data_IF_545564415246
#
_entry.id   IF_545564415246
#
_cell.length_a   1.000
_cell.length_b   1.000
_cell.length_c   1.000
_cell.angle_alpha   90.00
_cell.angle_beta   90.00
_cell.angle_gamma   90.00
#
_symmetry.space_group_name_H-M   'P 1'
#
loop_
_entity.id
_entity.type
_entity.pdbx_description
1 polymer ?
#
# COMPACT_ATOMS: atom_id res chain seq x y z
N UNK A 1 13.46 5.45 46.73
CA UNK A 1 14.15 6.28 45.50
C UNK A 1 15.54 5.20 45.51
N UNK A 2 16.12 4.67 44.61
CA UNK A 2 17.56 4.09 44.63
C UNK A 2 18.14 5.33 43.33
N UNK A 3 19.22 5.56 43.55
CA UNK A 3 20.64 6.22 42.90
C UNK A 3 21.22 5.14 42.41
N UNK A 4 21.35 5.49 41.18
CA UNK A 4 22.75 4.33 40.15
C UNK A 4 24.29 4.71 40.97
N UNK A 5 24.53 5.68 41.27
CA UNK A 5 25.81 6.30 42.13
C UNK A 5 25.60 6.63 43.53
N UNK A 6 25.05 6.20 44.04
CA UNK A 6 25.22 6.40 45.76
C UNK A 6 26.03 6.87 46.29
N UNK A 7 27.25 6.74 45.98
CA UNK A 7 28.14 6.97 46.69
C UNK A 7 28.56 8.49 46.40
N UNK A 8 27.59 9.47 45.08
CA UNK A 8 28.06 10.67 44.74
C UNK A 8 27.14 11.34 46.18
N UNK A 9 26.91 11.24 46.55
CA UNK A 9 25.76 11.61 47.51
C UNK A 9 26.93 12.33 48.76
N UNK A 10 28.19 11.72 48.79
CA UNK A 10 29.27 12.40 49.87
C UNK A 10 29.58 13.58 49.25
N UNK A 11 29.70 14.11 48.00
CA UNK A 11 29.84 15.05 47.21
C UNK A 11 28.53 16.52 48.04
N UNK A 12 27.89 16.09 48.63
CA UNK A 12 27.03 16.86 48.82
C UNK A 12 27.27 17.49 50.01
N UNK A 13 28.46 17.12 51.15
CA UNK A 13 29.58 17.50 51.55
C UNK A 13 30.43 18.81 51.54
N UNK A 14 30.15 18.77 50.63
CA UNK A 14 31.39 20.08 49.28
C UNK A 14 29.78 21.16 49.45
N UNK A 15 29.10 21.24 49.69
CA UNK A 15 27.86 22.20 49.85
C UNK A 15 28.69 23.33 50.86
N UNK A 16 29.00 22.43 51.89
CA UNK A 16 29.62 23.38 52.67
C UNK A 16 31.00 24.90 52.94
N UNK A 17 31.10 24.29 51.76
CA UNK A 17 32.42 25.17 51.14
C UNK A 17 31.53 26.67 51.17
N UNK A 18 30.88 26.57 50.15
CA UNK A 18 30.39 28.01 49.65
C UNK A 18 29.29 28.70 51.29
N UNK A 19 28.79 27.98 52.11
CA UNK A 19 28.20 28.46 53.14
C UNK A 19 29.63 28.81 54.60
N UNK A 20 30.29 28.16 54.31
CA UNK A 20 31.37 28.45 55.22
C UNK A 20 32.65 30.09 54.90
N UNK A 21 32.51 30.11 53.73
CA UNK A 21 33.23 31.52 52.77
C UNK A 21 32.03 32.53 52.83
N UNK A 22 30.98 32.31 52.91
CA UNK A 22 29.94 33.34 53.07
C UNK A 22 29.38 33.85 54.59
N UNK A 23 29.69 32.89 55.54
CA UNK A 23 29.28 33.14 56.90
C UNK A 23 30.67 33.85 57.35
N UNK A 24 31.79 33.73 56.85
CA UNK A 24 33.40 34.29 57.23
C UNK A 24 33.67 35.17 56.04
N UNK A 25 33.17 36.52 56.48
CA UNK A 25 33.61 37.63 55.95
C UNK A 25 35.23 37.84 56.36
N UNK A 26 36.16 37.48 55.74
CA UNK A 26 37.79 37.65 55.42
C UNK A 26 38.12 39.21 55.24
N UNK A 27 37.24 39.84 54.91
CA UNK A 27 37.82 41.55 54.52
C UNK A 27 37.60 42.12 55.72
N UNK A 28 39.20 42.44 56.50
CA UNK A 28 38.54 43.36 57.13
C UNK A 28 38.61 45.12 56.35
N UNK A 29 37.18 45.66 57.02
CA UNK A 29 37.35 47.47 56.33
C UNK A 29 38.44 47.71 57.07
N UNK A 30 39.44 48.58 55.96
CA UNK A 30 39.79 49.47 56.22
C UNK A 30 39.38 50.83 56.44
N UNK A 31 39.46 50.91 57.69
CA UNK A 31 38.78 52.55 58.38
C UNK A 31 39.38 53.84 57.42
N UNK A 32 38.73 54.45 57.08
CA UNK A 32 38.85 56.05 56.10
C UNK A 32 38.22 57.31 57.26
N UNK A 33 38.54 58.33 57.43
CA UNK A 33 37.99 58.73 58.44
C UNK A 33 37.84 60.04 57.86
N UNK A 34 36.49 60.54 57.53
CA UNK A 34 35.58 61.69 56.10
C UNK A 34 34.70 62.30 57.32
N UNK A 35 34.96 63.46 56.85
CA UNK A 35 34.32 65.06 57.43
C UNK A 35 32.95 64.82 57.84
N UNK A 36 32.10 64.38 56.62
CA UNK A 36 30.54 64.27 56.95
C UNK A 36 29.77 63.17 56.44
N UNK A 37 29.47 62.78 57.48
CA UNK A 37 29.00 60.84 58.15
C UNK A 37 27.49 61.40 57.55
N UNK A 38 26.80 62.37 58.24
CA UNK A 38 25.65 62.28 58.59
C UNK A 38 24.44 62.03 57.77
N UNK A 39 24.64 62.49 56.36
CA UNK A 39 24.61 61.85 55.19
C UNK A 39 24.21 60.73 54.57
N UNK A 40 25.63 60.22 55.06
CA UNK A 40 25.76 58.82 54.39
C UNK A 40 25.38 57.30 55.58
N UNK A 41 25.09 58.05 57.07
CA UNK A 41 24.15 56.98 57.51
C UNK A 41 22.81 56.44 57.30
N UNK A 42 21.92 57.77 57.41
CA UNK A 42 20.45 57.12 56.73
C UNK A 42 20.54 56.58 55.49
N UNK A 43 21.58 56.82 54.77
CA UNK A 43 21.38 55.64 52.88
C UNK A 43 22.08 54.27 53.10
N UNK A 44 23.09 53.88 54.83
CA UNK A 44 23.37 52.90 54.90
C UNK A 44 22.36 51.82 55.55
N UNK A 45 21.18 52.04 56.60
CA UNK A 45 20.18 51.60 56.80
C UNK A 45 19.45 51.08 56.08
N UNK A 46 18.77 51.47 54.72
CA UNK A 46 18.25 50.94 53.96
C UNK A 46 18.28 50.09 53.32
N UNK A 47 19.54 49.99 52.39
CA UNK A 47 20.25 49.61 51.61
C UNK A 47 21.03 48.07 52.44
N UNK A 48 20.51 48.00 53.88
CA UNK A 48 21.27 46.69 54.62
C UNK A 48 20.11 45.55 54.31
N UNK A 49 19.15 45.38 54.56
CA UNK A 49 18.11 44.70 54.30
C UNK A 49 17.92 44.17 53.06
N UNK A 50 17.89 44.74 52.03
CA UNK A 50 17.93 44.59 50.51
C UNK A 50 19.02 43.60 49.89
N UNK A 51 20.02 44.44 50.41
CA UNK A 51 21.08 43.10 50.48
C UNK A 51 21.55 42.30 50.97
N UNK A 52 21.23 42.12 52.43
CA UNK A 52 21.44 40.82 53.08
C UNK A 52 19.92 40.02 52.71
N UNK A 53 19.09 40.25 52.16
CA UNK A 53 18.19 39.69 50.88
C UNK A 53 18.58 38.83 49.36
N UNK A 54 19.22 40.18 48.85
CA UNK A 54 19.81 40.09 48.00
C UNK A 54 20.86 38.13 47.84
N UNK A 55 22.09 38.62 49.08
CA UNK A 55 23.40 37.79 48.92
C UNK A 55 22.31 36.21 49.67
N UNK A 56 21.39 36.46 50.47
CA UNK A 56 21.30 34.94 50.62
C UNK A 56 20.30 34.19 49.98
N UNK A 57 19.51 35.01 49.02
CA UNK A 57 19.20 34.43 47.90
C UNK A 57 19.81 33.98 46.62
N UNK A 58 21.42 34.64 46.29
CA UNK A 58 22.34 34.20 45.75
C UNK A 58 22.96 33.08 46.36
N UNK A 59 23.08 32.88 47.81
CA UNK A 59 23.33 31.79 48.43
C UNK A 59 23.03 30.66 47.90
N UNK A 60 21.58 31.01 48.65
CA UNK A 60 20.24 29.58 48.18
C UNK A 60 20.56 29.17 46.76
N UNK A 61 20.55 29.96 45.48
CA UNK A 61 20.55 29.48 44.50
C UNK A 61 21.87 29.02 43.76
N UNK A 62 22.89 29.21 44.70
CA UNK A 62 24.28 28.22 44.26
C UNK A 62 24.43 27.07 44.75
N UNK A 63 23.44 27.43 46.18
CA UNK A 63 23.63 25.62 46.57
C UNK A 63 22.52 24.97 45.90
N UNK A 64 21.43 25.69 45.34
CA UNK A 64 20.88 24.21 45.08
C UNK A 64 21.21 23.82 43.12
N UNK A 65 22.14 25.00 42.52
CA UNK A 65 22.12 25.01 41.81
C UNK A 65 23.53 23.75 41.61
N UNK A 66 24.20 23.61 42.45
CA UNK A 66 25.15 22.82 42.65
C UNK A 66 24.73 21.46 43.48
N UNK A 67 23.60 21.18 44.07
CA UNK A 67 22.72 20.04 44.63
C UNK A 67 22.45 19.48 43.33
N UNK A 68 21.81 19.91 42.79
CA UNK A 68 20.59 19.70 41.23
C UNK A 68 22.20 18.78 40.51
N UNK A 69 23.48 19.29 40.28
CA UNK A 69 24.36 18.96 39.49
C UNK A 69 24.77 17.71 40.40
N UNK A 70 24.86 17.69 41.84
CA UNK A 70 25.46 16.14 42.60
C UNK A 70 23.69 15.29 42.00
N UNK A 71 22.67 15.62 42.36
CA UNK A 71 22.12 14.81 41.82
C UNK A 71 22.06 14.49 40.39
N UNK A 72 21.98 15.20 39.78
CA UNK A 72 22.30 15.15 38.01
C UNK A 72 22.97 13.54 37.82
N UNK A 73 24.51 13.61 38.55
CA UNK A 73 25.55 12.63 38.56
C UNK A 73 24.89 11.77 39.55
N UNK A 74 24.22 11.78 40.46
CA UNK A 74 23.90 10.64 41.18
C UNK A 74 22.54 9.54 40.31
N UNK A 75 21.88 10.21 39.35
CA UNK A 75 20.84 9.83 38.60
C UNK A 75 19.79 9.18 39.57
N UNK A 76 19.56 9.66 40.19
CA UNK A 76 18.03 9.45 40.78
C UNK A 76 16.97 8.42 40.19
N UNK A 77 16.86 7.57 40.35
CA UNK A 77 15.49 6.67 39.67
C UNK A 77 14.54 6.42 40.73
N UNK A 78 13.07 6.49 40.06
CA UNK A 78 12.16 5.13 40.78
C UNK A 78 12.32 4.21 40.23
N UNK A 79 12.64 2.79 40.95
CA UNK A 79 12.54 1.96 41.01
C UNK A 79 11.11 1.72 40.99
N UNK A 80 10.21 1.78 40.11
CA UNK A 80 9.24 0.80 40.16
C UNK A 80 9.27 -0.58 41.38
N UNK A 81 9.13 -0.90 42.46
CA UNK A 81 8.90 -2.13 43.54
C UNK A 81 7.78 -2.51 42.42
N UNK A 82 8.08 -3.07 41.35
CA UNK A 82 7.16 -4.48 40.86
C UNK A 82 7.33 -5.10 42.08
N UNK A 83 5.70 -5.03 42.59
CA UNK A 83 5.37 -6.15 43.29
C UNK A 83 5.17 -7.26 42.38
N UNK A 84 6.15 -8.12 42.23
CA UNK A 84 6.59 -9.03 41.48
C UNK A 84 4.73 -9.49 41.59
N UNK A 85 4.20 -10.01 40.55
CA UNK A 85 2.71 -9.80 40.52
C UNK A 85 2.48 -11.45 40.53
N UNK A 86 2.84 -12.06 41.85
CA UNK A 86 2.70 -13.71 42.10
C UNK A 86 1.31 -13.54 41.33
N UNK A 87 1.57 -14.61 40.37
CA UNK A 87 -0.12 -15.01 39.61
C UNK A 87 0.62 -15.54 37.72
N UNK A 88 -0.03 -16.14 37.87
CA UNK A 88 0.08 -17.46 36.37
C UNK A 88 -0.03 -16.09 35.40
N UNK A 89 0.96 -16.39 34.71
CA UNK A 89 1.40 -14.94 33.17
C UNK A 89 0.40 -16.18 32.30
N UNK A 90 -0.36 -14.79 31.07
CA UNK A 90 -0.69 -14.73 30.13
C UNK A 90 -0.43 -13.76 29.33
N UNK A 91 0.48 -14.37 28.04
CA UNK A 91 1.06 -13.93 27.42
C UNK A 91 0.90 -13.79 25.82
N UNK A 92 0.40 -13.04 25.60
CA UNK A 92 -0.35 -12.58 23.51
C UNK A 92 0.96 -11.98 23.50
N UNK A 93 1.15 -12.91 21.47
CA UNK A 93 2.56 -12.43 21.36
C UNK A 93 2.05 -12.33 19.73
N UNK A 94 2.15 -11.21 19.41
CA UNK A 94 1.79 -10.87 17.86
C UNK A 94 3.04 -11.14 17.68
N UNK A 95 2.92 -11.93 16.14
CA UNK A 95 4.13 -12.30 15.20
C UNK A 95 3.65 -11.46 13.88
N UNK A 96 4.26 -10.85 13.57
CA UNK A 96 4.39 -10.02 11.51
C UNK A 96 5.34 -11.27 10.84
N UNK A 97 3.53 -11.43 10.07
CA UNK A 97 3.94 -12.49 9.08
C UNK A 97 3.86 -11.72 7.82
N UNK A 98 3.76 -10.42 7.72
CA UNK A 98 3.42 -9.79 6.32
C UNK A 98 4.28 -10.06 5.45
N UNK A 99 4.05 -9.33 4.02
CA UNK A 99 5.41 -9.82 2.93
C UNK A 99 6.33 -8.85 3.20
N UNK A 100 6.33 -8.05 4.16
CA UNK A 100 7.57 -7.30 4.61
C UNK A 100 8.73 -7.65 5.45
N UNK A 101 8.00 -8.32 5.43
CA UNK A 101 8.75 -9.54 6.82
C UNK A 101 10.01 -10.69 5.62
N UNK A 102 9.54 -10.73 4.67
CA UNK A 102 10.67 -11.18 4.06
C UNK A 102 12.33 -10.27 3.72
N UNK A 103 12.13 -9.38 3.92
CA UNK A 103 13.54 -8.08 3.95
C UNK A 103 14.79 -8.56 5.09
N UNK A 104 15.61 -8.58 4.53
CA UNK A 104 17.03 -9.03 5.56
C UNK A 104 17.12 -8.51 6.48
N UNK A 105 17.94 -8.78 7.32
CA UNK A 105 18.55 -8.11 8.59
C UNK A 105 19.91 -8.94 8.72
N UNK A 106 20.98 -8.93 8.65
CA UNK A 106 22.33 -9.77 8.94
C UNK A 106 22.17 -10.97 8.06
N UNK A 107 21.79 -11.01 6.52
CA UNK A 107 21.18 -12.19 6.00
C UNK A 107 20.17 -13.14 6.26
N UNK A 108 19.50 -12.66 7.36
CA UNK A 108 18.51 -13.84 7.94
C UNK A 108 17.22 -13.21 7.21
N UNK A 109 16.08 -13.35 7.07
CA UNK A 109 14.77 -12.83 7.02
C UNK A 109 14.14 -12.52 8.40
N UNK A 110 13.60 -11.24 8.48
CA UNK A 110 12.84 -10.69 9.71
C UNK A 110 11.63 -11.84 10.17
N UNK A 111 11.20 -12.67 9.60
CA UNK A 111 9.80 -13.68 10.06
C UNK A 111 10.46 -14.56 10.77
N UNK A 112 11.72 -14.64 10.53
CA UNK A 112 12.52 -15.47 11.01
C UNK A 112 13.62 -15.34 12.64
N UNK A 113 14.09 -13.85 12.10
CA UNK A 113 14.40 -13.02 13.13
C UNK A 113 13.01 -12.70 14.75
N UNK A 114 11.67 -12.72 13.87
CA UNK A 114 10.57 -12.88 14.66
C UNK A 114 10.09 -14.37 15.28
N UNK A 115 10.42 -14.98 14.72
CA UNK A 115 10.15 -16.79 15.34
C UNK A 115 10.41 -16.78 16.25
N UNK A 116 12.35 -16.54 15.78
CA UNK A 116 13.43 -17.00 16.77
C UNK A 116 13.15 -16.38 18.29
N UNK A 117 13.07 -14.65 18.13
CA UNK A 117 12.48 -13.87 19.23
C UNK A 117 11.27 -14.30 20.07
N UNK A 118 9.76 -14.47 19.86
CA UNK A 118 9.00 -15.46 20.13
C UNK A 118 9.78 -16.62 20.68
N UNK A 119 10.10 -17.45 19.91
CA UNK A 119 10.95 -18.87 21.17
C UNK A 119 11.65 -18.30 22.06
N UNK A 120 12.58 -17.06 22.32
CA UNK A 120 13.03 -16.43 23.28
C UNK A 120 12.30 -15.99 24.42
N UNK A 121 11.03 -14.97 23.80
CA UNK A 121 9.92 -14.53 24.98
C UNK A 121 9.64 -15.57 25.58
N UNK A 122 9.05 -16.91 24.71
CA UNK A 122 8.39 -17.88 25.30
C UNK A 122 8.84 -18.84 26.24
N UNK A 123 10.48 -18.98 26.11
CA UNK A 123 11.19 -20.00 26.71
C UNK A 123 11.75 -18.88 28.43
N UNK A 124 11.43 -17.98 28.21
CA UNK A 124 11.85 -16.85 29.33
C UNK A 124 10.80 -17.40 30.34
N UNK A 125 9.51 -17.25 30.28
CA UNK A 125 8.34 -17.90 31.07
C UNK A 125 7.97 -18.80 31.52
N UNK A 126 7.46 -19.43 32.68
CA UNK A 126 7.33 -20.73 33.50
C UNK A 126 6.64 -21.48 32.67
N UNK A 127 6.34 -22.52 32.90
CA UNK A 127 6.08 -23.77 32.16
C UNK A 127 4.59 -23.46 32.50
N UNK A 128 4.06 -23.13 33.99
CA UNK A 128 2.77 -22.92 34.28
C UNK A 128 1.89 -22.08 33.23
N UNK A 129 2.98 -21.03 32.86
CA UNK A 129 1.89 -19.78 32.02
C UNK A 129 1.39 -20.54 30.94
N UNK A 130 0.65 -19.66 30.33
CA UNK A 130 -0.26 -19.40 29.03
C UNK A 130 0.19 -18.49 27.98
N UNK A 131 0.09 -18.78 26.78
CA UNK A 131 0.49 -18.11 25.75
C UNK A 131 -0.67 -17.70 24.75
N UNK A 132 -0.66 -17.40 24.11
CA UNK A 132 -1.54 -17.06 22.92
C UNK A 132 -0.72 -16.33 21.61
N UNK A 133 -0.79 -16.95 20.29
CA UNK A 133 0.14 -16.39 19.33
C UNK A 133 -0.38 -15.94 18.17
N UNK A 134 -0.43 -14.84 17.61
CA UNK A 134 -1.23 -14.45 16.49
C UNK A 134 -0.58 -13.87 15.52
N UNK A 135 -1.14 -14.01 14.10
CA UNK A 135 -0.50 -13.80 13.04
C UNK A 135 -1.66 -13.00 12.32
N UNK A 136 -0.95 -12.54 11.07
CA UNK A 136 -2.35 -11.62 10.26
C UNK A 136 -3.69 -12.17 9.70
N UNK A 137 -3.59 -13.70 10.11
CA UNK A 137 -4.84 -14.06 9.67
C UNK A 137 -5.96 -14.10 10.81
N UNK A 138 -5.56 -14.09 12.21
CA UNK A 138 -6.24 -13.81 12.78
C UNK A 138 -7.49 -15.20 13.23
N UNK A 139 -6.92 -16.38 12.79
CA UNK A 139 -7.62 -17.20 12.76
C UNK A 139 -8.49 -17.94 13.89
N UNK A 140 -9.87 -18.69 14.28
CA UNK A 140 -9.98 -18.93 15.28
C UNK A 140 -9.18 -19.57 16.32
N UNK A 141 -8.38 -20.49 15.57
CA UNK A 141 -7.87 -21.46 16.54
C UNK A 141 -6.42 -20.50 17.32
N UNK A 142 -6.64 -19.13 16.68
CA UNK A 142 -5.31 -18.42 17.32
C UNK A 142 -5.67 -17.77 18.94
N UNK A 143 -7.59 -17.59 18.93
CA UNK A 143 -7.98 -17.06 19.77
C UNK A 143 -7.73 -18.45 21.04
N UNK A 144 -7.20 -19.25 21.43
CA UNK A 144 -6.79 -20.36 22.29
C UNK A 144 -5.71 -20.02 23.17
N UNK A 145 -5.48 -20.20 24.62
CA UNK A 145 -4.83 -20.01 25.39
C UNK A 145 -4.05 -21.93 25.63
N UNK A 146 -3.12 -21.75 25.05
CA UNK A 146 -2.02 -23.18 24.77
C UNK A 146 -0.65 -22.99 25.79
N UNK A 147 0.31 -24.24 25.99
CA UNK A 147 1.01 -24.31 27.14
C UNK A 147 2.12 -24.13 25.81
N UNK A 148 3.37 -23.81 26.22
CA UNK A 148 4.63 -23.44 26.41
C UNK A 148 4.88 -24.57 24.83
N UNK A 149 4.97 -26.04 24.98
CA UNK A 149 5.30 -26.77 24.05
C UNK A 149 4.18 -26.56 22.81
N UNK A 150 3.01 -26.64 22.90
CA UNK A 150 2.18 -26.19 21.53
C UNK A 150 2.82 -24.75 21.05
N UNK A 151 3.35 -23.70 21.78
CA UNK A 151 3.39 -22.58 21.26
C UNK A 151 4.50 -22.42 20.88
N UNK A 152 5.35 -22.97 20.72
CA UNK A 152 6.70 -23.32 19.95
C UNK A 152 6.25 -24.03 18.58
N UNK A 153 5.33 -24.97 18.61
CA UNK A 153 5.28 -25.57 17.60
C UNK A 153 4.27 -24.60 16.08
N UNK A 154 3.35 -24.02 17.04
CA UNK A 154 2.88 -22.59 16.60
C UNK A 154 3.32 -21.57 15.70
N UNK A 155 4.57 -21.35 16.51
CA UNK A 155 5.45 -20.38 15.96
C UNK A 155 6.18 -20.75 14.95
N UNK A 156 7.06 -21.69 14.90
CA UNK A 156 7.46 -22.15 13.68
C UNK A 156 6.30 -22.63 12.53
N UNK A 157 5.33 -22.75 12.75
CA UNK A 157 4.05 -23.54 11.55
C UNK A 157 3.71 -21.98 10.77
N UNK A 158 4.29 -20.74 11.66
CA UNK A 158 3.81 -19.10 11.02
C UNK A 158 4.90 -19.54 9.63
N UNK A 159 4.11 -19.06 8.14
CA UNK A 159 4.35 -18.71 7.11
C UNK A 159 4.17 -17.32 6.41
N UNK A 160 5.15 -16.50 5.83
CA UNK A 160 5.03 -15.11 5.22
C UNK A 160 3.99 -15.54 4.26
N UNK A 161 2.61 -14.27 4.38
CA UNK A 161 1.05 -14.46 4.04
C UNK A 161 1.08 -12.57 3.49
N UNK A 162 0.16 -12.95 2.04
CA UNK A 162 0.16 -11.27 1.43
C UNK A 162 -1.30 -10.56 2.70
N UNK A 163 -2.13 -11.16 3.29
CA UNK A 163 -3.18 -10.53 4.14
C UNK A 163 -2.42 -9.99 5.07
N UNK A 164 -2.76 -8.70 5.30
CA UNK A 164 -2.40 -7.84 6.71
C UNK A 164 -3.56 -6.84 7.26
N UNK A 165 -3.62 -7.19 8.59
CA UNK A 165 -4.39 -7.03 9.75
C UNK A 165 -3.52 -5.54 10.39
N UNK A 166 -4.40 -4.76 10.41
CA UNK A 166 -4.42 -3.03 11.32
C UNK A 166 -3.65 -3.88 12.50
N UNK A 167 -3.37 -3.15 13.51
CA UNK A 167 -2.41 -3.40 14.72
C UNK A 167 -3.48 -3.30 15.79
N UNK A 168 -4.64 -2.21 15.37
CA UNK A 168 -5.94 -2.05 16.50
C UNK A 168 -6.42 -3.02 16.65
N UNK A 169 -6.61 -4.09 15.27
CA UNK A 169 -7.46 -5.18 15.42
C UNK A 169 -6.67 -6.39 15.93
N UNK A 170 -5.85 -6.56 15.69
CA UNK A 170 -4.69 -7.35 16.39
C UNK A 170 -5.32 -7.01 18.23
N UNK A 171 -4.51 -5.91 18.89
CA UNK A 171 -4.92 -5.67 19.82
C UNK A 171 -6.34 -6.24 20.61
N UNK A 172 -7.57 -5.89 19.85
CA UNK A 172 -8.79 -5.67 20.25
C UNK A 172 -9.08 -7.53 20.35
N UNK A 173 -8.20 -7.81 19.38
CA UNK A 173 -8.49 -9.56 19.83
C UNK A 173 -7.72 -9.99 20.92
N UNK A 174 -6.41 -9.74 21.34
CA UNK A 174 -6.12 -9.89 22.31
C UNK A 174 -6.65 -9.54 23.93
N UNK A 175 -7.34 -8.06 23.46
CA UNK A 175 -8.50 -7.58 24.70
C UNK A 175 -9.77 -8.66 24.43
N UNK A 176 -9.89 -8.98 23.73
CA UNK A 176 -11.19 -10.02 23.62
C UNK A 176 -11.12 -11.76 24.11
N UNK A 177 -10.03 -11.91 23.86
CA UNK A 177 -9.47 -13.14 24.61
C UNK A 177 -8.75 -12.69 26.28
N UNK A 178 -8.60 -12.34 26.35
CA UNK A 178 -7.94 -12.02 27.96
C UNK A 178 -9.03 -12.51 28.88
N UNK A 179 -8.02 -13.34 29.50
CA UNK A 179 -8.46 -14.35 30.71
C UNK A 179 -9.10 -13.17 31.91
N UNK A 180 -10.18 -13.93 32.75
CA UNK A 180 -10.03 -12.63 34.05
C UNK A 180 -9.08 -12.56 35.18
N UNK A 181 -8.65 -13.65 34.97
CA UNK A 181 -7.39 -13.42 36.25
C UNK A 181 -5.81 -13.51 35.76
N UNK A 182 -4.81 -13.42 36.23
CA UNK A 182 -3.65 -13.41 36.46
C UNK A 182 -2.84 -12.23 35.83
N UNK A 183 -1.54 -12.51 35.25
CA UNK A 183 -0.96 -11.35 34.48
C UNK A 183 -1.12 -11.21 33.26
N UNK A 184 -1.23 -10.28 32.43
CA UNK A 184 -1.45 -10.07 31.18
C UNK A 184 -0.11 -9.21 30.75
N UNK A 185 0.60 -10.01 29.53
CA UNK A 185 2.14 -9.27 28.72
C UNK A 185 1.50 -9.89 27.49
N UNK A 186 1.36 -8.23 26.64
CA UNK A 186 1.35 -8.07 24.80
C UNK A 186 2.96 -7.73 24.49
N UNK A 187 2.97 -8.91 23.59
CA UNK A 187 4.19 -8.63 22.72
C UNK A 187 4.07 -8.62 21.42
N UNK A 188 4.04 -7.52 20.54
CA UNK A 188 4.42 -7.33 19.69
C UNK A 188 5.59 -7.31 18.69
N UNK A 189 6.23 -8.03 17.60
CA UNK A 189 7.31 -8.36 16.79
C UNK A 189 6.82 -7.86 15.49
N UNK A 190 7.35 -7.02 14.65
CA UNK A 190 6.90 -6.41 13.60
C UNK A 190 8.18 -5.33 13.46
N UNK A 191 8.26 -4.83 12.06
CA UNK A 191 8.94 -4.41 11.10
C UNK A 191 7.92 -2.61 11.36
N UNK A 192 7.14 -2.50 12.00
CA UNK A 192 5.64 -1.91 12.01
C UNK A 192 5.55 -0.68 10.81
N UNK A 193 5.65 -1.72 9.89
CA UNK A 193 4.92 -0.82 7.99
C UNK A 193 4.02 -0.14 8.57
N UNK A 194 3.92 1.38 8.53
CA UNK A 194 3.04 2.07 8.38
C UNK A 194 1.95 2.00 7.42
N UNK A 195 1.50 1.18 7.02
CA UNK A 195 0.22 0.26 6.19
C UNK A 195 -0.36 -0.11 7.55
N UNK A 196 0.10 -0.76 8.47
CA UNK A 196 -0.61 -1.41 9.36
C UNK A 196 -0.35 -1.15 10.39
N UNK A 197 0.28 -0.08 10.94
CA UNK A 197 0.63 1.06 12.42
C UNK A 197 -0.62 1.98 12.20
N UNK A 198 -1.83 1.54 13.08
CA UNK A 198 -2.49 2.36 13.58
C UNK A 198 -2.74 2.35 14.73
N UNK A 199 -1.58 2.66 15.81
CA UNK A 199 -2.06 2.01 17.05
C UNK A 199 -2.19 3.28 17.87
N UNK A 200 -3.45 2.79 18.76
CA UNK A 200 -4.13 4.09 19.90
C UNK A 200 -4.05 3.41 20.70
N UNK A 201 -2.87 2.89 21.28
CA UNK A 201 -2.96 2.43 22.75
C UNK A 201 -3.72 3.06 23.96
N UNK A 202 -4.51 2.59 24.59
CA UNK A 202 -5.65 2.89 25.37
C UNK A 202 -4.60 2.54 26.93
N UNK A 203 -5.40 3.27 27.76
CA UNK A 203 -3.66 3.98 28.98
C UNK A 203 -4.69 2.75 30.22
N UNK A 204 -4.67 1.42 30.03
CA UNK A 204 -4.62 0.71 30.62
C UNK A 204 -3.30 0.43 31.58
N UNK A 205 -3.11 0.70 32.60
CA UNK A 205 -2.30 -0.12 34.06
C UNK A 205 -2.02 -1.33 34.30
N UNK A 206 -3.02 -2.20 33.76
CA UNK A 206 -3.76 -3.67 34.40
C UNK A 206 -2.79 -4.76 32.77
N UNK A 207 -2.22 -3.97 31.65
CA UNK A 207 -1.87 -4.86 30.88
C UNK A 207 -0.30 -4.42 30.49
N UNK A 208 0.58 -4.71 30.34
CA UNK A 208 1.49 -4.60 29.58
C UNK A 208 1.88 -4.86 28.70
N UNK A 209 2.56 -3.53 27.89
CA UNK A 209 2.70 -3.92 26.24
C UNK A 209 3.64 -3.62 26.12
N UNK A 210 4.47 -4.52 25.22
CA UNK A 210 5.86 -4.59 24.62
C UNK A 210 6.16 -4.90 23.19
N UNK A 211 6.85 -3.47 22.85
CA UNK A 211 7.19 -3.60 21.40
C UNK A 211 8.45 -3.66 20.66
N UNK A 212 8.11 -4.55 19.96
CA UNK A 212 9.88 -4.83 19.48
C UNK A 212 10.05 -4.61 17.90
N UNK A 213 10.82 -3.75 17.62
CA UNK A 213 10.69 -3.64 16.34
C UNK A 213 11.56 -4.25 15.59
N UNK A 214 11.88 -4.53 14.41
CA UNK A 214 12.71 -5.28 13.65
C UNK A 214 13.19 -4.33 12.55
N UNK A 215 14.24 -4.30 12.17
CA UNK A 215 14.44 -3.08 11.39
C UNK A 215 15.65 -3.95 9.88
N UNK A 216 14.92 -3.86 8.86
CA UNK A 216 15.73 -4.05 7.71
C UNK A 216 16.86 -3.20 7.41
N UNK A 217 18.32 -4.22 7.04
CA UNK A 217 19.38 -3.60 6.40
C UNK A 217 19.07 -2.67 5.04
N UNK A 218 18.48 -3.79 4.63
CA UNK A 218 18.68 -3.16 2.98
C UNK A 218 16.92 -3.54 2.55
N UNK A 219 16.56 -2.55 1.91
CA UNK A 219 15.58 -1.88 1.44
C UNK A 219 15.50 -2.34 0.35
N UNK A 220 15.64 -3.33 -0.43
CA UNK A 220 15.60 -3.21 -2.13
C UNK A 220 14.48 -4.20 -2.67
N UNK A 221 13.44 -3.56 -3.22
CA UNK A 221 12.56 -3.88 -4.13
C UNK A 221 12.25 -3.56 -5.13
N UNK A 222 12.35 -4.52 -6.63
CA UNK A 222 11.60 -4.18 -7.81
C UNK A 222 10.72 -5.24 -8.21
N UNK A 223 9.31 -4.19 -8.30
CA UNK A 223 8.26 -4.92 -8.88
C UNK A 223 7.50 -4.47 -10.22
N UNK A 224 6.43 -4.91 -10.61
CA UNK A 224 6.16 -5.08 -12.07
C UNK A 224 5.18 -4.51 -11.66
N UNK A 225 4.70 -3.04 -11.75
CA UNK A 225 3.82 -2.43 -12.05
C UNK A 225 2.70 -2.67 -12.86
N UNK A 226 2.48 -2.84 -13.67
CA UNK A 226 1.37 -2.76 -15.41
C UNK A 226 2.20 -3.49 -16.33
N UNK A 227 1.40 -4.50 -16.97
CA UNK A 227 1.35 -4.88 -18.25
C UNK A 227 0.43 -4.34 -18.97
N UNK A 228 0.42 -4.29 -20.40
CA UNK A 228 -0.70 -4.21 -21.13
C UNK A 228 -0.19 -4.21 -22.42
N UNK A 229 -1.53 -3.94 -23.21
CA UNK A 229 -0.80 -4.60 -25.18
C UNK A 229 -1.37 -2.81 -25.70
N UNK A 230 -0.15 -2.73 -26.62
CA UNK A 230 -0.13 -1.73 -27.33
C UNK A 230 -1.86 -1.54 -27.79
N UNK A 231 -1.83 -2.45 -28.72
CA UNK A 231 -3.37 -2.79 -29.50
C UNK A 231 -4.29 -3.47 -28.67
N UNK A 232 -5.57 -3.06 -28.50
CA UNK A 232 -6.82 -2.98 -28.17
C UNK A 232 -6.98 -4.83 -27.90
N UNK A 233 -7.01 -5.15 -29.04
CA UNK A 233 -7.35 -6.33 -29.54
C UNK A 233 -6.19 -7.17 -29.91
N UNK A 234 -5.23 -8.20 -29.34
CA UNK A 234 -4.32 -8.74 -29.98
C UNK A 234 -4.39 -10.03 -30.99
N UNK A 235 -3.78 -9.97 -31.80
CA UNK A 235 -4.42 -10.36 -33.28
C UNK A 235 -3.57 -11.90 -33.50
N UNK A 236 -3.99 -12.87 -33.81
CA UNK A 236 -2.89 -14.29 -34.13
C UNK A 236 -2.76 -13.98 -35.23
N UNK A 237 -1.36 -14.85 -34.94
CA UNK A 237 0.44 -14.92 -36.28
C UNK A 237 0.39 -13.56 -36.65
N UNK A 238 0.28 -12.72 -35.38
CA UNK A 238 0.98 -10.96 -35.50
C UNK A 238 1.79 -10.66 -34.43
N UNK A 239 2.58 -10.12 -34.69
CA UNK A 239 3.88 -9.51 -33.51
C UNK A 239 2.96 -8.32 -32.65
N UNK A 240 2.65 -9.25 -31.14
CA UNK A 240 1.45 -8.14 -30.73
C UNK A 240 2.44 -8.23 -29.25
N UNK A 241 2.30 -6.42 -29.51
CA UNK A 241 3.59 -5.66 -28.08
C UNK A 241 3.10 -5.46 -26.92
N UNK A 242 3.50 -6.37 -25.85
CA UNK A 242 3.18 -6.27 -24.75
C UNK A 242 4.02 -5.16 -24.28
N UNK A 243 3.52 -4.18 -23.66
CA UNK A 243 4.03 -3.42 -22.71
C UNK A 243 3.95 -3.39 -21.37
N UNK A 244 5.38 -3.74 -20.72
CA UNK A 244 5.37 -3.81 -19.08
C UNK A 244 6.00 -2.45 -18.99
N UNK A 245 5.53 -2.28 -17.45
CA UNK A 245 6.40 -1.23 -16.66
C UNK A 245 6.64 -1.73 -14.95
N UNK A 246 8.07 -1.62 -14.88
CA UNK A 246 8.84 -2.28 -13.79
C UNK A 246 9.38 -1.08 -12.94
N UNK A 247 9.00 -0.53 -11.39
CA UNK A 247 9.63 0.45 -10.97
C UNK A 247 10.29 -0.59 -9.67
N UNK A 248 11.40 0.62 -9.43
CA UNK A 248 12.49 0.15 -8.48
C UNK A 248 12.00 0.98 -7.66
N UNK A 249 11.62 0.77 -6.06
CA UNK A 249 11.23 1.43 -4.56
C UNK A 249 12.49 1.31 -4.08
N UNK A 250 13.61 1.15 -4.30
CA UNK A 250 14.75 1.31 -3.63
C UNK A 250 15.65 2.86 -3.92
N UNK A 251 16.08 3.25 -2.99
CA UNK A 251 16.76 4.47 -3.19
C UNK A 251 18.22 4.53 -4.15
N UNK A 252 18.94 3.08 -4.17
CA UNK A 252 20.14 2.38 -4.92
C UNK A 252 19.44 2.22 -6.46
N UNK A 253 20.21 2.85 -7.65
CA UNK A 253 19.80 2.36 -9.31
C UNK A 253 19.83 0.44 -9.26
N UNK A 254 19.26 -0.14 -9.72
CA UNK A 254 19.23 -1.54 -9.90
C UNK A 254 19.69 -2.31 -11.79
N UNK A 255 20.74 -2.61 -11.37
CA UNK A 255 21.04 -2.93 -13.31
C UNK A 255 20.99 -4.40 -13.29
N UNK A 256 20.66 -4.91 -14.46
CA UNK A 256 21.13 -6.99 -14.57
C UNK A 256 19.73 -7.37 -14.31
N UNK A 257 18.80 -7.07 -13.97
CA UNK A 257 17.06 -7.55 -13.30
C UNK A 257 16.86 -7.98 -14.78
N UNK A 258 16.96 -9.11 -14.37
CA UNK A 258 16.76 -10.47 -15.63
C UNK A 258 14.73 -10.07 -15.87
N UNK A 259 14.51 -10.47 -16.71
CA UNK A 259 13.25 -10.23 -17.41
C UNK A 259 12.91 -11.23 -18.13
N UNK A 260 11.43 -11.99 -18.30
CA UNK A 260 11.44 -13.32 -18.40
C UNK A 260 9.99 -13.51 -18.57
N UNK A 261 9.16 -13.94 -19.77
CA UNK A 261 7.62 -14.63 -20.19
C UNK A 261 7.86 -15.97 -20.25
N UNK A 262 6.40 -16.18 -19.32
CA UNK A 262 6.03 -17.58 -19.82
C UNK A 262 4.84 -17.36 -20.48
N UNK A 263 4.69 -17.77 -21.73
CA UNK A 263 2.99 -17.66 -22.41
C UNK A 263 2.57 -18.89 -22.69
N UNK A 264 1.65 -19.66 -22.17
CA UNK A 264 0.96 -20.89 -22.40
C UNK A 264 2.11 -22.14 -21.77
N UNK A 265 2.47 -22.19 -20.86
CA UNK A 265 4.02 -22.71 -20.44
C UNK A 265 5.26 -22.94 -20.90
N UNK A 266 5.28 -22.31 -22.51
CA UNK A 266 6.16 -21.63 -22.81
C UNK A 266 7.30 -20.69 -21.78
N UNK A 267 8.35 -20.66 -21.54
CA UNK A 267 9.36 -19.97 -20.62
C UNK A 267 10.23 -19.58 -21.92
N UNK A 268 10.26 -18.18 -21.96
CA UNK A 268 11.48 -17.44 -22.82
C UNK A 268 11.41 -16.12 -21.96
N UNK A 269 13.28 -16.04 -21.97
CA UNK A 269 14.23 -14.63 -21.35
C UNK A 269 13.86 -13.74 -22.61
N UNK A 270 13.27 -12.60 -21.96
CA UNK A 270 13.40 -11.51 -23.14
C UNK A 270 14.67 -10.64 -22.57
N UNK A 271 14.78 -10.46 -21.35
CA UNK A 271 16.60 -9.87 -21.75
C UNK A 271 17.11 -9.13 -20.03
N UNK A 272 17.85 -8.20 -19.88
CA UNK A 272 18.02 -7.99 -18.62
C UNK A 272 17.61 -6.45 -19.09
N UNK A 273 17.33 -5.54 -17.62
CA UNK A 273 16.95 -4.17 -17.39
C UNK A 273 17.86 -3.54 -16.32
N UNK A 274 18.21 -2.30 -16.45
CA UNK A 274 18.66 -1.43 -15.90
C UNK A 274 17.74 -0.11 -15.33
N UNK A 275 17.32 -0.15 -13.94
CA UNK A 275 16.21 0.79 -13.59
C UNK A 275 17.25 1.85 -12.79
N UNK A 276 16.85 3.07 -12.41
CA UNK A 276 17.04 3.97 -12.17
C UNK A 276 16.40 3.91 -10.42
N UNK A 277 17.40 4.46 -9.85
CA UNK A 277 16.89 4.69 -7.69
C UNK A 277 15.53 5.50 -8.55
N UNK A 278 14.50 4.81 -7.38
CA UNK A 278 13.42 5.01 -7.52
C UNK A 278 12.30 5.64 -8.13
N UNK A 279 13.01 4.71 -9.62
CA UNK A 279 12.95 4.69 -11.22
C UNK A 279 11.34 4.24 -11.29
N UNK A 280 11.43 4.49 -12.68
CA UNK A 280 10.41 3.57 -13.90
C UNK A 280 11.45 2.79 -14.72
N UNK A 281 10.85 2.19 -15.94
CA UNK A 281 11.50 1.81 -16.74
C UNK A 281 10.07 0.90 -17.29
N UNK A 282 9.99 1.65 -18.32
CA UNK A 282 9.01 0.53 -19.74
C UNK A 282 9.71 -0.59 -20.61
N UNK A 283 9.30 -1.33 -20.86
CA UNK A 283 10.08 -2.13 -21.76
C UNK A 283 8.82 -2.85 -22.49
N UNK A 284 8.99 -3.36 -24.00
CA UNK A 284 7.85 -3.85 -25.12
C UNK A 284 8.37 -5.37 -25.28
N UNK A 285 7.63 -6.39 -24.90
CA UNK A 285 7.77 -7.63 -24.83
C UNK A 285 6.91 -8.27 -26.85
N UNK A 286 7.41 -8.78 -27.38
CA UNK A 286 7.37 -9.14 -28.79
C UNK A 286 6.47 -10.37 -28.55
N UNK A 287 5.22 -10.50 -28.86
CA UNK A 287 4.36 -12.11 -28.26
C UNK A 287 3.67 -12.15 -29.49
N UNK A 288 4.27 -13.61 -30.06
CA UNK A 288 3.68 -14.01 -31.22
C UNK A 288 2.37 -15.26 -30.88
N UNK A 289 1.43 -15.16 -31.28
CA UNK A 289 -0.12 -15.62 -30.46
C UNK A 289 -0.02 -16.64 -31.76
N UNK A 290 0.20 -17.84 -31.65
CA UNK A 290 -0.31 -18.98 -33.26
C UNK A 290 -1.55 -19.61 -32.62
N UNK A 291 -2.86 -19.31 -31.90
CA UNK A 291 -3.52 -20.59 -31.27
C UNK A 291 -4.54 -19.49 -30.77
N UNK A 292 -6.14 -19.31 -30.75
CA UNK A 292 -7.25 -19.28 -30.09
C UNK A 292 -7.19 -19.49 -28.98
N UNK A 293 -8.26 -18.87 -28.33
CA UNK A 293 -8.63 -19.42 -27.47
C UNK A 293 -7.94 -18.54 -25.79
N UNK A 294 -8.15 -18.88 -24.64
CA UNK A 294 -7.42 -18.68 -23.05
C UNK A 294 -6.26 -18.32 -23.59
N UNK A 295 -5.08 -17.35 -23.30
CA UNK A 295 -3.75 -17.30 -23.66
C UNK A 295 -3.24 -16.82 -21.93
N UNK A 296 -2.64 -17.23 -21.19
CA UNK A 296 -2.00 -17.50 -20.18
C UNK A 296 -0.57 -16.95 -19.99
N UNK A 297 -0.45 -15.88 -19.65
CA UNK A 297 1.29 -14.92 -19.65
C UNK A 297 1.28 -15.00 -18.05
N UNK A 298 2.42 -15.49 -17.67
CA UNK A 298 3.27 -14.50 -16.29
C UNK A 298 4.99 -13.83 -16.93
N UNK A 299 4.88 -12.74 -16.60
CA UNK A 299 6.24 -11.99 -16.77
C UNK A 299 6.58 -12.19 -15.19
N UNK A 300 7.99 -12.15 -14.98
CA UNK A 300 8.91 -12.95 -14.15
C UNK A 300 10.07 -11.61 -14.21
N UNK A 301 10.43 -11.05 -13.02
CA UNK A 301 11.56 -10.47 -13.10
C UNK A 301 12.14 -11.28 -11.85
N UNK A 302 13.48 -11.39 -12.08
CA UNK A 302 14.96 -11.89 -10.91
C UNK A 302 14.87 -10.59 -9.96
N UNK A 303 14.45 -10.44 -8.52
CA UNK A 303 15.26 -9.30 -7.37
C UNK A 303 15.19 -10.50 -6.40
N UNK A 304 15.83 -9.57 -5.57
CA UNK A 304 16.50 -10.30 -3.80
C UNK A 304 16.40 -8.97 -3.11
N UNK A 305 16.15 -9.13 -2.38
CA UNK A 305 15.71 -9.97 -1.33
C UNK A 305 14.28 -10.35 -1.46
N UNK A 306 13.81 -9.26 -2.03
CA UNK A 306 12.15 -9.63 -1.59
C UNK A 306 11.55 -9.83 -3.02
N UNK A 307 10.71 -10.60 -3.17
CA UNK A 307 10.49 -11.64 -4.63
C UNK A 307 8.50 -11.75 -4.33
N UNK A 308 8.34 -11.74 -3.67
CA UNK A 308 6.48 -11.55 -3.27
C UNK A 308 6.02 -11.29 -4.63
N UNK A 309 6.55 -10.32 -5.20
CA UNK A 309 5.82 -9.04 -6.53
C UNK A 309 6.76 -9.53 -7.65
N UNK A 310 7.40 -9.95 -7.89
CA UNK A 310 8.19 -10.53 -9.03
C UNK A 310 7.81 -10.95 -9.72
N UNK A 311 6.27 -11.44 -9.96
CA UNK A 311 5.70 -12.23 -11.01
C UNK A 311 4.06 -11.69 -11.26
N UNK A 312 3.79 -11.01 -12.26
CA UNK A 312 2.55 -10.60 -12.90
C UNK A 312 2.12 -11.36 -14.06
N UNK A 313 0.52 -11.92 -13.59
CA UNK A 313 -0.24 -12.54 -14.34
C UNK A 313 -0.93 -11.68 -15.26
N UNK A 314 -1.67 -12.35 -16.63
CA UNK A 314 -2.49 -11.85 -17.85
C UNK A 314 -2.87 -12.77 -18.19
N UNK A 315 -4.48 -13.10 -18.25
CA UNK A 315 -5.06 -13.72 -18.91
C UNK A 315 -6.25 -13.46 -19.85
N UNK A 316 -6.24 -13.28 -20.98
CA UNK A 316 -7.36 -13.04 -22.09
C UNK A 316 -7.41 -14.20 -22.91
N UNK A 317 -9.26 -13.69 -23.54
CA UNK A 317 -9.37 -14.66 -24.56
C UNK A 317 -9.16 -14.31 -26.34
N UNK A 318 -8.59 -14.97 -26.86
CA UNK A 318 -8.61 -14.61 -28.10
C UNK A 318 -9.94 -15.23 -29.03
N UNK A 319 -11.16 -14.88 -29.78
CA UNK A 319 -11.93 -15.50 -30.26
C UNK A 319 -11.05 -16.04 -31.60
N UNK A 320 -11.19 -17.10 -31.84
CA UNK A 320 -10.73 -17.59 -33.54
C UNK A 320 -11.41 -16.53 -34.78
N UNK A 321 -12.68 -16.77 -34.54
CA UNK A 321 -13.17 -15.91 -35.60
C UNK A 321 -14.17 -14.61 -34.83
N UNK A 322 -14.65 -13.64 -35.54
CA UNK A 322 -15.70 -12.48 -34.94
C UNK A 322 -16.73 -12.85 -35.85
N UNK A 323 -17.81 -13.46 -35.42
CA UNK A 323 -19.06 -13.26 -36.57
C UNK A 323 -19.70 -11.77 -36.89
N UNK A 324 -19.74 -11.72 -37.97
CA UNK A 324 -20.59 -10.14 -38.14
C UNK A 324 -21.58 -10.62 -39.07
N UNK A 325 -22.60 -10.15 -38.98
CA UNK A 325 -24.03 -9.82 -39.71
C UNK A 325 -24.15 -8.91 -40.57
N UNK A 326 -24.16 -8.46 -41.17
CA UNK A 326 -24.37 -7.32 -42.28
C UNK A 326 -26.18 -7.93 -43.00
N UNK A 327 -26.91 -6.89 -42.08
CA UNK A 327 -28.48 -6.79 -42.66
C UNK A 327 -28.46 -5.81 -44.00
N UNK A 328 -28.79 -6.11 -45.03
CA UNK A 328 -28.82 -5.31 -46.45
C UNK A 328 -30.40 -4.97 -46.97
N UNK A 329 -30.61 -3.67 -47.63
CA UNK A 329 -31.45 -3.17 -48.06
C UNK A 329 -31.71 -4.00 -49.39
N UNK A 330 -30.91 -4.71 -50.68
CA UNK A 330 -30.80 -5.58 -51.16
C UNK A 330 -29.62 -5.84 -51.70
N UNK A 331 -29.15 -7.48 -52.02
CA UNK A 331 -27.69 -8.08 -52.60
C UNK A 331 -26.97 -7.70 -51.04
N UNK A 332 -25.77 -8.11 -51.63
CA UNK A 332 -24.74 -7.74 -50.98
C UNK A 332 -24.63 -6.37 -50.69
N UNK A 333 -23.49 -5.52 -49.71
CA UNK A 333 -22.82 -4.51 -49.42
C UNK A 333 -21.32 -5.05 -50.19
N UNK A 334 -21.35 -4.58 -51.63
CA UNK A 334 -19.63 -4.63 -52.22
C UNK A 334 -18.79 -3.85 -50.99
N UNK A 335 -19.10 -2.63 -50.54
CA UNK A 335 -18.22 -2.26 -49.39
C UNK A 335 -17.60 -3.05 -48.12
N UNK A 336 -18.67 -3.07 -47.89
CA UNK A 336 -18.09 -4.55 -46.61
C UNK A 336 -17.72 -5.66 -46.90
N UNK A 337 -18.04 -6.01 -47.84
CA UNK A 337 -17.64 -7.65 -48.55
C UNK A 337 -16.15 -7.29 -48.77
N UNK A 338 -15.68 -5.97 -49.24
CA UNK A 338 -14.39 -5.65 -49.47
C UNK A 338 -13.55 -5.37 -48.36
N UNK A 339 -13.98 -4.58 -46.89
CA UNK A 339 -13.97 -4.84 -45.92
C UNK A 339 -13.16 -5.70 -45.10
N UNK A 340 -13.51 -6.44 -45.43
CA UNK A 340 -13.77 -8.25 -44.75
C UNK A 340 -13.06 -9.16 -45.54
N UNK A 341 -12.90 -8.82 -46.51
CA UNK A 341 -12.07 -9.64 -47.64
C UNK A 341 -10.08 -9.81 -47.27
N UNK A 342 -10.00 -11.15 -47.12
CA UNK A 342 -8.83 -10.97 -46.64
C UNK A 342 -8.49 -10.92 -45.02
N UNK A 343 -9.31 -10.67 -44.30
CA UNK A 343 -9.51 -10.83 -42.89
C UNK A 343 -10.22 -12.09 -42.30
N UNK A 344 -9.22 -13.38 -42.23
CA UNK A 344 -9.48 -14.31 -42.27
C UNK A 344 -10.03 -14.95 -40.41
N UNK A 345 -9.43 -13.51 -39.31
CA UNK A 345 -10.01 -13.10 -38.32
C UNK A 345 -11.78 -13.16 -37.87
N UNK A 346 -12.67 -12.84 -39.24
CA UNK A 346 -13.86 -12.52 -39.27
C UNK A 346 -14.74 -13.45 -40.51
N UNK A 347 -15.80 -13.52 -39.76
CA UNK A 347 -16.83 -14.28 -40.27
C UNK A 347 -18.28 -13.44 -41.04
N UNK A 348 -18.47 -12.77 -41.90
CA UNK A 348 -19.57 -11.88 -42.52
C UNK A 348 -20.09 -12.80 -43.09
N UNK A 349 -21.08 -12.20 -42.53
CA UNK A 349 -22.70 -12.93 -43.50
C UNK A 349 -23.44 -12.03 -43.86
N UNK A 350 -23.53 -11.94 -44.87
CA UNK A 350 -24.81 -10.91 -45.85
C UNK A 350 -26.31 -11.53 -45.70
N UNK A 351 -27.24 -10.82 -45.15
CA UNK A 351 -28.93 -11.19 -45.13
C UNK A 351 -29.60 -9.91 -45.90
N UNK A 352 -30.33 -10.50 -46.74
CA UNK A 352 -31.31 -9.32 -46.51
C UNK A 352 -31.79 -9.09 -45.81
N UNK A 353 -32.72 -7.92 -45.67
CA UNK A 353 -33.74 -7.66 -44.85
C UNK A 353 -35.24 -8.06 -44.45
N UNK A 354 -35.48 -8.66 -45.90
CA UNK A 354 -36.80 -9.42 -46.05
C UNK A 354 -36.24 -10.83 -45.58
N UNK A 355 -34.97 -11.69 -45.61
CA UNK A 355 -34.36 -13.14 -45.07
C UNK A 355 -33.80 -12.77 -43.73
N UNK A 356 -34.39 -11.84 -43.20
CA UNK A 356 -33.38 -11.87 -41.27
C UNK A 356 -34.29 -13.09 -40.84
N UNK A 357 -33.12 -13.92 -40.30
CA UNK A 357 -33.87 -14.75 -38.93
C UNK A 357 -33.64 -14.38 -37.39
N UNK A 358 -34.40 -13.46 -36.67
CA UNK A 358 -34.29 -13.16 -35.60
C UNK A 358 -33.50 -14.17 -34.54
N UNK A 359 -34.06 -15.20 -34.29
CA UNK A 359 -33.43 -16.19 -33.26
C UNK A 359 -31.98 -16.18 -33.67
N UNK A 360 -31.88 -16.41 -34.79
CA UNK A 360 -30.13 -16.01 -34.91
C UNK A 360 -29.12 -15.01 -34.60
N UNK A 361 -29.89 -13.79 -34.39
CA UNK A 361 -29.18 -12.59 -34.37
C UNK A 361 -27.92 -12.72 -32.74
N UNK A 362 -28.77 -13.13 -32.04
CA UNK A 362 -27.99 -13.40 -30.66
C UNK A 362 -26.15 -13.98 -31.12
N UNK A 363 -26.23 -14.72 -32.38
CA UNK A 363 -24.96 -15.78 -32.67
C UNK A 363 -23.87 -14.63 -33.19
N UNK A 364 -24.05 -13.40 -33.52
CA UNK A 364 -23.34 -12.58 -34.08
C UNK A 364 -22.79 -11.72 -33.08
N UNK A 365 -21.09 -11.62 -33.21
CA UNK A 365 -20.32 -10.63 -32.33
C UNK A 365 -20.59 -8.98 -32.53
N UNK A 366 -21.28 -8.72 -34.36
CA UNK A 366 -21.57 -7.33 -34.57
C UNK A 366 -22.31 -7.54 -35.58
N UNK A 367 -23.75 -6.49 -35.23
CA UNK A 367 -24.51 -6.39 -36.20
C UNK A 367 -24.56 -5.37 -37.43
N UNK A 368 -24.40 -5.37 -38.71
CA UNK A 368 -23.99 -4.44 -39.47
C UNK A 368 -25.41 -4.05 -39.88
N UNK A 369 -26.33 -2.96 -39.88
CA UNK A 369 -27.55 -2.58 -40.76
C UNK A 369 -27.02 -1.23 -42.27
N UNK A 370 -27.34 -1.80 -43.01
CA UNK A 370 -26.89 -1.16 -43.87
C UNK A 370 -27.72 -0.65 -44.86
N UNK A 371 -28.16 0.45 -45.24
CA UNK A 371 -29.06 1.27 -46.11
C UNK A 371 -30.05 1.23 -46.24
N UNK A 372 -31.19 0.55 -44.72
CA UNK A 372 -32.55 0.33 -45.08
C UNK A 372 -32.83 1.45 -45.26
N UNK A 373 -34.14 1.79 -45.90
CA UNK A 373 -35.01 2.63 -46.09
C UNK A 373 -35.94 2.76 -44.51
N UNK A 374 -36.01 1.69 -44.16
CA UNK A 374 -36.50 1.82 -42.61
C UNK A 374 -36.57 1.11 -41.97
N UNK A 375 -36.22 1.16 -40.48
CA UNK A 375 -36.52 0.18 -39.24
C UNK A 375 -37.82 -0.43 -38.92
N UNK A 376 -38.13 -1.71 -39.45
CA UNK A 376 -39.77 -1.89 -38.61
C UNK A 376 -39.43 -2.25 -37.54
N UNK A 377 -40.82 -2.06 -36.76
CA UNK A 377 -40.90 -2.22 -35.18
C UNK A 377 -40.32 -3.59 -34.74
N UNK A 378 -40.35 -4.58 -35.56
CA UNK A 378 -40.04 -5.85 -34.94
C UNK A 378 -38.90 -5.85 -35.20
N UNK A 379 -37.73 -5.59 -36.06
CA UNK A 379 -36.67 -5.51 -36.63
C UNK A 379 -35.94 -4.71 -35.04
N UNK A 380 -35.96 -3.68 -35.12
CA UNK A 380 -36.14 -2.25 -33.87
C UNK A 380 -36.42 -2.92 -32.38
N UNK A 381 -37.50 -4.11 -32.30
CA UNK A 381 -37.03 -4.59 -30.85
C UNK A 381 -36.54 -5.78 -30.73
N UNK A 382 -36.17 -6.79 -31.92
CA UNK A 382 -35.16 -7.80 -31.68
C UNK A 382 -33.58 -7.26 -31.77
N UNK A 383 -33.54 -5.84 -32.45
CA UNK A 383 -32.08 -5.42 -32.22
C UNK A 383 -31.81 -5.19 -30.97
N UNK A 384 -33.13 -4.34 -30.63
CA UNK A 384 -32.74 -3.47 -29.02
C UNK A 384 -32.30 -4.66 -28.28
N UNK A 385 -33.18 -5.78 -28.17
CA UNK A 385 -32.94 -6.96 -27.00
C UNK A 385 -31.63 -7.43 -27.55
N UNK A 386 -31.08 -7.36 -28.38
CA UNK A 386 -29.36 -7.97 -28.85
C UNK A 386 -28.89 -6.82 -28.16
N UNK A 387 -28.77 -5.64 -28.41
CA UNK A 387 -28.17 -4.61 -27.33
C UNK A 387 -28.14 -4.37 -25.71
N UNK A 388 -29.12 -4.90 -25.29
CA UNK A 388 -29.25 -5.16 -23.68
C UNK A 388 -28.51 -6.53 -23.42
N UNK A 389 -28.58 -7.21 -24.31
CA UNK A 389 -27.58 -8.57 -24.13
C UNK A 389 -26.36 -8.64 -24.50
N UNK A 390 -25.94 -7.53 -24.39
CA UNK A 390 -24.50 -7.22 -24.62
C UNK A 390 -23.68 -7.02 -25.86
N UNK A 391 -25.14 -7.09 -26.55
CA UNK A 391 -24.72 -7.18 -28.73
C UNK A 391 -23.79 -6.15 -29.25
N UNK A 392 -23.05 -5.85 -30.19
CA UNK A 392 -22.87 -4.28 -30.48
C UNK A 392 -23.45 -4.26 -31.86
N UNK A 393 -24.08 -3.23 -32.31
CA UNK A 393 -24.78 -2.62 -33.29
C UNK A 393 -24.27 -1.63 -34.12
N UNK A 394 -23.71 -1.26 -35.62
CA UNK A 394 -23.50 -0.48 -36.59
C UNK A 394 -24.20 -0.06 -37.51
N UNK A 395 -24.60 1.31 -37.75
CA UNK A 395 -26.16 1.23 -38.82
C UNK A 395 -25.19 2.48 -39.35
N UNK A 396 -25.29 2.23 -41.34
CA UNK A 396 -25.62 3.31 -42.35
C UNK A 396 -26.40 3.09 -42.61
N UNK A 397 -27.33 4.80 -42.03
CA UNK A 397 -28.68 4.91 -42.73
C UNK A 397 -28.52 5.31 -44.15
N UNK A 398 -29.50 5.14 -45.04
CA UNK A 398 -29.54 5.73 -46.52
C UNK A 398 -30.01 7.04 -46.59
N UNK A 399 -29.53 7.80 -47.67
CA UNK A 399 -30.37 9.17 -48.08
C UNK A 399 -32.04 9.33 -48.32
N UNK A 400 -32.30 7.94 -48.65
CA UNK A 400 -33.96 8.11 -48.43
C UNK A 400 -34.39 7.43 -47.24
N UNK A 401 -33.48 7.92 -46.08
CA UNK A 401 -34.23 6.80 -44.79
C UNK A 401 -35.56 7.74 -44.32
N UNK A 402 -36.72 6.29 -43.77
CA UNK A 402 -37.71 7.08 -43.33
C UNK A 402 -36.96 8.08 -41.80
N UNK A 403 -37.35 9.03 -41.85
CA UNK A 403 -36.64 9.74 -40.07
C UNK A 403 -37.61 9.36 -39.23
N UNK A 404 -38.73 9.11 -39.25
CA UNK A 404 -39.43 8.78 -37.99
C UNK A 404 -38.92 7.51 -37.65
N UNK A 405 -39.12 6.46 -38.67
CA UNK A 405 -38.36 5.16 -38.32
C UNK A 405 -37.04 4.99 -37.29
N UNK A 406 -36.44 5.22 -38.10
CA UNK A 406 -34.93 5.68 -37.76
C UNK A 406 -34.97 6.63 -36.14
N UNK A 407 -35.77 7.36 -36.17
CA UNK A 407 -35.61 8.62 -34.63
C UNK A 407 -36.46 7.25 -33.69
N UNK A 408 -37.49 6.95 -34.35
CA UNK A 408 -37.67 5.60 -33.51
C UNK A 408 -37.24 4.28 -33.00
N UNK A 409 -36.60 3.99 -33.76
CA UNK A 409 -35.43 3.15 -33.29
C UNK A 409 -34.16 3.53 -32.22
N UNK A 410 -33.59 4.77 -32.55
CA UNK A 410 -32.64 5.44 -32.71
C UNK A 410 -32.64 5.91 -30.86
N UNK A 411 -33.98 6.39 -30.87
CA UNK A 411 -34.76 7.03 -29.45
C UNK A 411 -34.49 5.41 -28.22
N UNK A 412 -34.93 4.42 -28.95
CA UNK A 412 -35.19 3.42 -28.33
C UNK A 412 -33.55 2.75 -27.84
N UNK A 413 -32.85 2.80 -28.56
CA UNK A 413 -31.41 2.79 -28.15
C UNK A 413 -30.64 3.94 -27.05
N UNK A 414 -31.55 4.38 -26.87
CA UNK A 414 -30.70 5.88 -26.17
C UNK A 414 -29.54 6.57 -26.84
N UNK A 415 -29.85 6.94 -28.11
CA UNK A 415 -29.47 7.15 -29.35
C UNK A 415 -29.48 8.08 -29.76
N UNK A 416 -28.40 9.25 -30.17
CA UNK A 416 -28.81 10.39 -31.10
C UNK A 416 -29.64 10.41 -32.52
N UNK A 417 -30.79 11.27 -32.68
CA UNK A 417 -31.77 11.47 -33.60
C UNK A 417 -30.94 11.98 -34.88
N UNK A 418 -31.27 11.68 -36.04
CA UNK A 418 -30.82 11.85 -37.29
C UNK A 418 -32.33 13.19 -37.97
N UNK A 419 -31.73 13.80 -38.77
CA UNK A 419 -32.39 14.79 -39.22
C UNK A 419 -32.41 14.11 -41.01
N UNK A 420 -33.34 14.97 -41.58
CA UNK A 420 -33.63 14.86 -43.39
C UNK A 420 -32.05 14.81 -43.80
N UNK A 421 -31.43 14.21 -44.47
CA UNK A 421 -30.30 14.01 -45.28
C UNK A 421 -30.67 15.28 -46.35
N UNK A 422 -29.23 16.08 -46.74
CA UNK A 422 -29.41 17.19 -47.40
C UNK A 422 -28.27 17.02 -48.15
N UNK A 423 -27.65 17.62 -49.29
CA UNK A 423 -27.10 17.14 -50.40
C UNK A 423 -26.46 19.14 -50.33
N UNK A 424 -25.65 18.98 -49.39
CA UNK A 424 -24.70 20.37 -49.43
C UNK A 424 -23.18 20.74 -49.32
N UNK A 425 -22.53 21.41 -50.28
CA UNK A 425 -21.23 21.59 -49.89
C UNK A 425 -20.83 22.08 -48.72
N UNK A 426 -20.07 21.49 -47.83
CA UNK A 426 -19.48 21.47 -46.68
C UNK A 426 -18.00 21.94 -46.21
N UNK A 427 -17.52 22.69 -45.97
CA UNK A 427 -16.41 22.93 -45.80
C UNK A 427 -15.61 22.14 -44.87
N UNK A 428 -15.31 21.00 -44.40
CA UNK A 428 -14.76 20.87 -43.20
C UNK A 428 -13.84 21.23 -42.42
N UNK A 429 -13.98 22.14 -40.89
CA UNK A 429 -13.46 22.75 -41.05
C UNK A 429 -11.98 22.15 -39.51
N UNK A 430 -12.61 21.24 -38.98
CA UNK A 430 -12.09 20.77 -37.86
C UNK A 430 -12.39 18.78 -37.79
N UNK A 431 -11.48 18.26 -37.65
CA UNK A 431 -11.70 16.33 -37.47
C UNK A 431 -11.27 16.17 -36.11
N UNK A 432 -11.91 15.37 -35.40
CA UNK A 432 -11.50 14.94 -34.10
C UNK A 432 -10.54 14.04 -34.03
N UNK A 433 -9.67 14.25 -34.65
CA UNK A 433 -8.23 12.94 -34.20
C UNK A 433 -8.38 12.33 -33.37
N UNK A 434 -8.71 12.79 -32.38
CA UNK A 434 -8.51 12.37 -30.82
C UNK A 434 -9.35 10.84 -30.40
N UNK A 435 -10.51 10.55 -31.42
CA UNK A 435 -11.36 10.01 -31.14
C UNK A 435 -10.80 8.73 -31.61
N UNK A 436 -10.81 7.30 -31.31
CA UNK A 436 -10.41 6.29 -31.57
C UNK A 436 -10.94 5.57 -33.03
N UNK A 437 -11.72 5.71 -33.17
CA UNK A 437 -12.29 5.83 -34.75
C UNK A 437 -11.55 5.98 -35.62
N UNK A 438 -10.95 7.42 -35.77
CA UNK A 438 -10.01 7.98 -36.86
C UNK A 438 -8.40 8.16 -36.56
N UNK A 439 -8.22 7.25 -34.85
CA UNK A 439 -6.99 6.80 -34.90
C UNK A 439 -6.22 6.41 -36.50
N UNK A 440 -5.52 6.78 -36.57
CA UNK A 440 -4.14 6.26 -37.65
C UNK A 440 -5.01 6.67 -39.04
N UNK A 441 -6.00 7.31 -39.49
CA UNK A 441 -6.80 7.22 -39.99
C UNK A 441 -6.39 8.88 -41.38
N UNK A 442 -6.10 9.97 -40.75
CA UNK A 442 -5.54 10.93 -41.36
C UNK A 442 -4.36 11.77 -40.53
N UNK A 443 -3.69 10.55 -40.21
CA UNK A 443 -2.37 10.86 -39.55
C UNK A 443 -1.07 10.86 -40.57
#
# INVERSE_FOLDING_TARGET
>A
MQFVHPQILWALLALSIPIIIHLFHFRRFKKVYFTNVKFLKEIKEEKSTRRQLRNLLVLLSRLLAFSFLVFAFAQPFLSKNDTAKTGKNFVSIFIDNSNSMMALSEDVPLVDKAKKKAEEIVSAYGVADQFQILSHELKGSQQRWINQENTIQAIDDISLNPEVNLLSNVYNKQKQSKPKEGNHVIYYISDFQKSITNFNLDNDTLSEINLLPLQSIKESNVSIDSAWFESVVPSINQNNKLIVRIKNHSEEPKDDIRLSINHNNQNRPEGTISIPAMGTKIDTINLLISQPGWQNIRIKIDDYPIQFDDTYFISFNIKEKTSVLAINKNGTNKYLSAVFNGLKSFDLKNVQVSSIKYDQLKDNDLIILTELNEITSGLASAIKSYVENGGNVLVFPTANANIASYNNFFTSLNSNTINKWTKTKSNVFRINTSEFVFDNVYS
#
